data_IF_665255523602
#
_entry.id   IF_665255523602
#
_cell.length_a   1.000
_cell.length_b   1.000
_cell.length_c   1.000
_cell.angle_alpha   90.00
_cell.angle_beta   90.00
_cell.angle_gamma   90.00
#
_symmetry.space_group_name_H-M   'P 1'
#
loop_
_entity.id
_entity.type
_entity.pdbx_description
1 polymer ?
#
# COMPACT_ATOMS: atom_id res chain seq x y z
N UNK A 1 -20.31 11.81 -20.72
CA UNK A 1 -20.39 10.91 -21.01
C UNK A 1 -20.78 10.13 -19.48
N UNK A 2 -21.88 9.40 -19.97
CA UNK A 2 -22.07 8.28 -18.21
C UNK A 2 -21.91 6.76 -18.82
N UNK A 3 -21.33 6.18 -17.83
CA UNK A 3 -21.20 4.78 -18.21
C UNK A 3 -22.58 4.12 -18.79
N UNK A 4 -22.81 3.09 -19.94
CA UNK A 4 -23.88 3.09 -20.43
C UNK A 4 -24.30 1.14 -19.61
N UNK A 5 -23.28 0.93 -19.00
CA UNK A 5 -23.52 -0.18 -18.30
C UNK A 5 -22.77 -0.52 -17.13
N UNK A 6 -23.58 -0.69 -16.02
CA UNK A 6 -23.13 -0.88 -14.58
C UNK A 6 -23.19 -2.42 -14.14
N UNK A 7 -22.15 -2.90 -13.99
CA UNK A 7 -22.50 -4.32 -12.89
C UNK A 7 -22.12 -4.18 -11.69
N UNK A 8 -22.85 -4.75 -11.09
CA UNK A 8 -22.47 -5.11 -9.60
C UNK A 8 -22.97 -6.28 -8.80
N UNK A 9 -21.84 -7.18 -9.28
CA UNK A 9 -21.55 -8.89 -8.93
C UNK A 9 -21.70 -8.58 -7.52
N UNK A 10 -22.04 -9.99 -6.73
CA UNK A 10 -22.13 -10.13 -5.17
C UNK A 10 -21.12 -10.95 -4.33
N UNK A 11 -20.91 -11.55 -5.48
CA UNK A 11 -19.56 -12.81 -5.51
C UNK A 11 -18.58 -12.18 -6.21
N UNK A 12 -17.48 -12.31 -5.71
CA UNK A 12 -15.62 -12.58 -6.33
C UNK A 12 -15.94 -13.69 -7.92
N UNK A 13 -16.66 -14.46 -7.60
CA UNK A 13 -16.52 -15.36 -9.03
C UNK A 13 -17.70 -14.79 -9.85
N UNK A 14 -19.06 -14.08 -9.39
CA UNK A 14 -19.64 -13.33 -10.01
C UNK A 14 -18.63 -11.94 -11.14
N UNK A 15 -17.95 -11.65 -10.48
CA UNK A 15 -17.20 -10.47 -10.64
C UNK A 15 -16.15 -10.74 -11.81
N UNK A 16 -15.56 -12.06 -11.26
CA UNK A 16 -14.83 -12.28 -12.35
C UNK A 16 -15.53 -13.00 -13.86
N UNK A 17 -16.83 -13.41 -13.87
CA UNK A 17 -17.46 -14.08 -14.77
C UNK A 17 -18.06 -12.61 -15.74
N UNK A 18 -18.40 -11.52 -15.15
CA UNK A 18 -18.69 -10.79 -15.69
C UNK A 18 -17.42 -10.01 -16.83
N UNK A 19 -16.31 -9.59 -16.02
CA UNK A 19 -14.54 -9.28 -16.54
C UNK A 19 -14.34 -10.24 -17.81
N UNK A 20 -14.71 -11.46 -17.63
CA UNK A 20 -14.31 -12.22 -18.86
C UNK A 20 -15.49 -12.23 -20.14
N UNK A 21 -16.50 -11.79 -19.40
CA UNK A 21 -17.80 -11.42 -20.91
C UNK A 21 -17.44 -10.19 -21.34
N UNK A 22 -18.01 -9.22 -20.77
CA UNK A 22 -17.88 -7.67 -20.67
C UNK A 22 -16.37 -7.42 -21.40
N UNK A 23 -14.90 -7.74 -21.41
CA UNK A 23 -14.07 -7.88 -22.33
C UNK A 23 -13.13 -6.72 -21.54
N UNK A 24 -12.03 -6.15 -22.36
CA UNK A 24 -11.61 -5.22 -22.13
C UNK A 24 -12.21 -3.80 -22.11
N UNK A 25 -11.54 -2.95 -21.21
CA UNK A 25 -11.84 -1.62 -21.09
C UNK A 25 -13.55 -1.48 -20.37
N UNK A 26 -13.47 -2.38 -19.10
CA UNK A 26 -14.61 -2.22 -17.91
C UNK A 26 -13.47 -1.62 -16.65
N UNK A 27 -14.14 -0.61 -16.49
CA UNK A 27 -13.67 0.02 -15.50
C UNK A 27 -13.86 -0.78 -13.75
N UNK A 28 -13.11 -1.60 -13.54
CA UNK A 28 -13.40 -1.95 -11.79
C UNK A 28 -13.01 -0.82 -10.72
N UNK A 29 -14.13 -0.66 -10.53
CA UNK A 29 -14.47 -0.26 -8.94
C UNK A 29 -14.37 -0.47 -7.76
N UNK A 30 -14.10 -0.44 -7.15
CA UNK A 30 -13.89 -0.64 -5.11
C UNK A 30 -14.38 0.81 -4.70
N UNK A 31 -14.04 1.53 -3.65
CA UNK A 31 -13.88 2.54 -3.08
C UNK A 31 -14.94 4.19 -4.31
N UNK A 32 -13.62 3.78 -5.54
CA UNK A 32 -13.47 5.23 -5.96
C UNK A 32 -13.29 5.98 -6.11
N UNK A 33 -12.19 6.49 -5.12
CA UNK A 33 -12.11 7.90 -4.18
C UNK A 33 -10.78 8.12 -5.31
N UNK A 34 -10.07 7.34 -6.43
CA UNK A 34 -9.34 7.52 -7.21
C UNK A 34 -9.74 7.63 -8.60
N UNK A 35 -10.41 6.63 -8.76
CA UNK A 35 -10.87 6.50 -10.17
C UNK A 35 -12.34 7.41 -10.41
N UNK A 36 -13.26 7.86 -10.07
CA UNK A 36 -14.35 8.74 -10.12
C UNK A 36 -13.46 10.19 -10.33
N UNK A 37 -12.47 10.55 -9.40
CA UNK A 37 -12.57 11.92 -9.97
C UNK A 37 -11.75 12.30 -11.61
N UNK A 38 -10.99 10.72 -11.47
CA UNK A 38 -10.82 10.83 -13.10
C UNK A 38 -12.04 11.46 -14.16
N UNK A 39 -12.94 9.98 -13.93
CA UNK A 39 -13.57 9.86 -14.63
C UNK A 39 -14.51 11.72 -14.33
N UNK A 40 -15.15 11.93 -13.38
CA UNK A 40 -15.41 13.55 -13.39
C UNK A 40 -14.78 14.60 -13.80
N UNK A 41 -13.26 14.42 -14.22
CA UNK A 41 -12.88 15.55 -15.01
C UNK A 41 -12.47 15.11 -16.23
N UNK A 42 -13.50 14.12 -17.18
CA UNK A 42 -13.30 13.21 -18.45
C UNK A 42 -12.13 13.00 -18.65
N UNK A 43 -11.10 12.79 -17.60
CA UNK A 43 -9.84 12.00 -18.09
C UNK A 43 -9.93 10.28 -18.30
N UNK A 44 -10.94 9.80 -17.88
CA UNK A 44 -11.59 8.61 -17.77
C UNK A 44 -12.88 8.70 -18.22
N UNK A 45 -13.42 7.90 -19.79
CA UNK A 45 -14.44 7.71 -19.74
C UNK A 45 -15.08 6.47 -20.12
N UNK A 46 -15.04 5.22 -19.06
CA UNK A 46 -15.69 4.17 -19.15
C UNK A 46 -17.29 4.17 -19.71
N UNK A 47 -17.15 3.27 -20.73
CA UNK A 47 -18.60 3.02 -21.14
C UNK A 47 -18.95 1.60 -20.29
N UNK A 48 -18.33 1.18 -19.65
CA UNK A 48 -18.78 -0.37 -18.58
C UNK A 48 -18.00 0.00 -17.31
N UNK A 49 -18.67 -0.46 -16.45
CA UNK A 49 -18.36 -0.32 -15.03
C UNK A 49 -18.60 -1.35 -14.31
N UNK A 50 -17.57 -1.89 -13.34
CA UNK A 50 -17.91 -3.07 -12.61
C UNK A 50 -18.09 -2.64 -11.17
N UNK A 51 -18.71 -2.86 -10.29
CA UNK A 51 -18.74 -2.43 -8.74
C UNK A 51 -18.40 -3.32 -7.79
N UNK A 52 -16.98 -3.62 -7.81
CA UNK A 52 -16.72 -4.49 -6.31
C UNK A 52 -17.62 -4.45 -4.73
N UNK A 53 -18.49 -3.63 -4.77
CA UNK A 53 -18.50 -3.02 -3.51
C UNK A 53 -19.57 -4.20 -2.80
N UNK A 54 -20.38 -5.03 -3.55
CA UNK A 54 -21.22 -6.15 -3.01
C UNK A 54 -20.54 -7.81 -3.22
N UNK A 55 -19.23 -7.08 -3.78
CA UNK A 55 -18.77 -8.37 -4.28
C UNK A 55 -17.98 -9.44 -3.41
N UNK A 56 -18.71 -9.61 -1.67
CA UNK A 56 -18.05 -10.20 -0.43
C UNK A 56 -16.98 -9.91 -0.23
N UNK A 57 -16.16 -8.77 -0.72
CA UNK A 57 -14.86 -8.64 -0.67
C UNK A 57 -14.08 -8.11 0.40
N UNK A 58 -15.44 -7.65 1.67
CA UNK A 58 -15.27 -6.54 2.92
C UNK A 58 -15.18 -7.10 4.25
N UNK A 59 -14.30 -8.62 3.97
CA UNK A 59 -13.81 -8.83 5.46
C UNK A 59 -12.55 -8.93 5.93
N UNK A 60 -12.12 -8.41 7.24
CA UNK A 60 -10.98 -9.64 7.38
C UNK A 60 -11.15 -10.27 8.59
N UNK A 61 -10.11 -11.45 8.47
CA UNK A 61 -10.05 -12.61 9.18
C UNK A 61 -8.62 -13.08 9.56
N UNK A 62 -8.62 -14.25 10.37
CA UNK A 62 -6.59 -14.54 11.00
C UNK A 62 -7.27 -15.60 10.26
N UNK A 63 -6.31 -16.73 10.06
CA UNK A 63 -6.19 -17.38 8.94
C UNK A 63 -5.31 -18.30 8.59
N UNK A 64 -5.11 -19.24 9.50
CA UNK A 64 -2.96 -20.08 10.02
C UNK A 64 -2.63 -18.81 10.19
N UNK A 65 -2.66 -17.93 11.32
CA UNK A 65 -1.73 -17.28 11.67
C UNK A 65 -1.39 -15.96 10.67
N UNK A 66 -1.43 -16.14 9.88
CA UNK A 66 -1.79 -14.42 8.87
C UNK A 66 -3.24 -14.03 9.00
N UNK A 67 -3.36 -12.52 8.60
CA UNK A 67 -4.54 -12.20 8.82
C UNK A 67 -4.48 -11.98 6.95
N UNK A 68 -6.15 -12.10 6.46
CA UNK A 68 -6.81 -11.95 5.31
C UNK A 68 -7.36 -11.14 5.57
N UNK A 69 -7.17 -9.41 4.54
CA UNK A 69 -7.87 -8.50 4.70
C UNK A 69 -8.48 -8.29 2.92
N UNK A 70 -9.88 -8.25 2.66
CA UNK A 70 -10.53 -8.68 1.33
C UNK A 70 -10.50 -7.19 0.81
N UNK A 71 -10.27 -7.45 -0.28
CA UNK A 71 -10.18 -6.01 -1.54
C UNK A 71 -10.95 -5.05 -0.90
N UNK A 72 -12.13 -5.44 -0.86
CA UNK A 72 -13.39 -3.80 -0.56
C UNK A 72 -13.27 -3.42 0.68
N UNK A 73 -12.29 -3.71 2.19
CA UNK A 73 -12.57 -3.15 3.34
C UNK A 73 -11.89 -1.81 3.07
N UNK A 74 -12.16 -1.35 3.85
CA UNK A 74 -12.60 0.24 3.56
C UNK A 74 -11.42 0.64 4.81
N UNK A 75 -10.63 1.65 4.09
CA UNK A 75 -9.66 2.50 5.61
C UNK A 75 -10.47 2.85 6.92
N UNK A 76 -11.43 2.99 7.29
CA UNK A 76 -11.94 3.06 8.20
C UNK A 76 -12.60 1.77 8.59
N UNK A 77 -12.29 0.82 8.44
CA UNK A 77 -12.79 -0.02 8.80
C UNK A 77 -10.94 -1.04 9.62
N UNK A 78 -10.14 -0.40 8.59
CA UNK A 78 -8.66 -0.68 9.09
C UNK A 78 -8.61 0.27 10.55
N UNK A 79 -8.68 1.18 10.04
CA UNK A 79 -8.38 2.60 11.49
C UNK A 79 -9.39 1.44 12.76
N UNK A 80 -9.95 1.05 12.52
CA UNK A 80 -10.86 0.05 13.70
C UNK A 80 -10.19 -1.33 14.55
N UNK A 81 -9.40 -2.16 12.88
CA UNK A 81 -9.27 -3.05 13.61
C UNK A 81 -8.05 -3.01 14.50
N UNK A 82 -7.74 -3.95 15.55
CA UNK A 82 -7.03 -3.56 16.85
C UNK A 82 -5.89 -4.60 16.62
N UNK A 83 -6.09 -5.74 15.76
CA UNK A 83 -4.80 -7.04 15.50
C UNK A 83 -3.28 -6.62 15.18
N UNK A 84 -3.42 -5.74 14.40
CA UNK A 84 -2.13 -4.89 14.02
C UNK A 84 -2.26 -3.65 13.90
N UNK A 85 -2.19 -2.64 15.27
CA UNK A 85 -2.06 -1.33 15.44
C UNK A 85 -1.33 -0.56 14.52
N UNK A 86 -0.13 -0.89 13.85
CA UNK A 86 0.66 -0.34 13.00
C UNK A 86 -0.16 -0.10 11.99
N UNK A 87 -0.93 -0.85 10.92
CA UNK A 87 -1.94 -0.83 9.77
C UNK A 87 -3.15 0.02 10.12
N UNK A 88 -3.57 -0.22 11.54
CA UNK A 88 -3.98 1.07 12.04
C UNK A 88 -3.66 2.50 11.98
N UNK A 89 -2.22 2.64 12.73
CA UNK A 89 -1.64 4.34 11.91
C UNK A 89 -1.55 4.62 10.96
N UNK A 90 -1.50 3.56 9.57
CA UNK A 90 -1.34 3.71 8.37
C UNK A 90 -2.17 3.97 7.69
N UNK A 91 -3.31 3.42 8.01
CA UNK A 91 -4.86 4.00 7.52
C UNK A 91 -5.49 5.13 7.47
N UNK A 92 -4.70 5.28 9.29
CA UNK A 92 -5.68 6.66 9.73
C UNK A 92 -4.77 8.05 9.01
N UNK A 93 -3.25 7.59 9.04
CA UNK A 93 -2.71 8.95 7.73
C UNK A 93 -2.55 8.91 6.59
N UNK A 94 -3.67 8.00 5.57
CA UNK A 94 -4.21 8.33 4.80
C UNK A 94 -5.94 9.02 4.38
N UNK A 95 -5.87 10.08 3.74
CA UNK A 95 -6.88 10.98 3.54
C UNK A 95 -7.78 11.96 4.76
N UNK A 96 -8.77 12.26 3.96
CA UNK A 96 -10.15 13.02 5.15
C UNK A 96 -10.78 11.52 5.54
N UNK A 97 -12.01 11.86 6.41
CA UNK A 97 -12.54 11.16 6.95
C UNK A 97 -13.69 10.29 6.18
N UNK A 98 -14.31 11.29 4.74
CA UNK A 98 -15.28 10.90 3.73
C UNK A 98 -14.28 10.31 3.06
N UNK A 99 -12.76 10.26 2.54
CA UNK A 99 -11.93 9.10 1.69
C UNK A 99 -12.28 7.40 2.42
N UNK A 100 -11.44 7.87 3.97
CA UNK A 100 -11.69 6.66 4.32
C UNK A 100 -12.58 5.11 4.35
N UNK A 101 -13.88 6.24 4.48
CA UNK A 101 -14.91 5.75 4.52
C UNK A 101 -15.33 4.60 3.37
N UNK A 102 -14.58 5.28 1.67
CA UNK A 102 -14.92 5.28 0.44
C UNK A 102 -13.82 4.64 0.26
N UNK A 103 -12.46 4.57 0.31
CA UNK A 103 -11.07 4.15 0.30
C UNK A 103 -10.87 2.89 0.36
N UNK A 104 -10.75 1.49 -0.28
CA UNK A 104 -10.53 0.42 -0.15
C UNK A 104 -8.91 0.38 0.13
N UNK A 105 -8.64 -0.83 0.61
CA UNK A 105 -7.32 -1.86 0.89
C UNK A 105 -6.63 -2.16 -0.64
N UNK A 106 -7.88 -2.63 -1.07
CA UNK A 106 -7.76 -3.28 -2.98
C UNK A 106 -7.01 -1.90 -3.30
N UNK A 107 -8.07 -0.89 -3.21
CA UNK A 107 -8.27 -0.04 -4.25
C UNK A 107 -6.54 0.73 -4.10
N UNK A 108 -6.29 1.19 -3.30
CA UNK A 108 -4.99 1.75 -2.17
C UNK A 108 -3.71 1.09 -2.60
N UNK A 109 -3.76 -0.16 -3.56
CA UNK A 109 -2.76 -0.59 -4.00
C UNK A 109 -2.48 0.48 -5.53
N UNK A 110 -3.37 0.36 -6.12
CA UNK A 110 -3.41 1.22 -7.41
C UNK A 110 -3.66 2.75 -7.17
N UNK A 111 -3.09 3.25 -6.03
CA UNK A 111 -2.84 4.76 -6.06
C UNK A 111 -1.89 5.18 -6.29
N UNK A 112 -1.31 6.59 -7.29
CA UNK A 112 -0.26 6.87 -8.05
C UNK A 112 0.76 7.40 -6.50
N UNK A 113 1.96 7.37 -6.64
CA UNK A 113 2.01 8.29 -5.90
C UNK A 113 2.27 9.80 -6.13
N UNK A 114 2.53 10.52 -5.17
CA UNK A 114 2.85 10.24 -3.74
C UNK A 114 1.86 10.15 -3.29
N UNK A 115 0.63 9.57 -3.39
CA UNK A 115 -0.63 8.59 -2.40
C UNK A 115 -0.55 6.96 -2.48
N UNK A 116 -1.22 6.46 -2.22
CA UNK A 116 -0.63 4.65 -2.06
C UNK A 116 -0.16 4.44 -0.48
N UNK A 117 -0.23 5.45 0.18
CA UNK A 117 0.61 5.34 1.60
C UNK A 117 0.20 3.82 2.52
N UNK A 118 -0.89 3.15 2.06
CA UNK A 118 -0.97 1.77 2.52
C UNK A 118 -0.40 1.03 2.47
N UNK A 119 0.09 0.60 0.89
CA UNK A 119 0.79 -0.02 0.74
C UNK A 119 2.19 -0.41 0.88
N UNK A 120 2.63 0.66 1.39
CA UNK A 120 3.71 0.97 2.28
C UNK A 120 3.76 0.05 3.35
N UNK A 121 2.87 0.36 3.92
CA UNK A 121 2.49 -0.85 5.94
C UNK A 121 2.48 -2.21 4.66
N UNK A 122 2.08 -2.62 3.93
CA UNK A 122 1.61 -3.93 3.69
C UNK A 122 3.26 -4.74 3.12
N UNK A 123 4.07 -3.71 2.53
CA UNK A 123 5.07 -3.95 1.86
C UNK A 123 6.43 -3.93 2.94
N UNK A 124 6.16 -3.44 4.28
CA UNK A 124 6.53 -3.73 5.62
C UNK A 124 6.10 -5.19 6.28
N UNK A 125 5.63 -5.71 5.93
CA UNK A 125 5.14 -6.63 5.87
C UNK A 125 5.16 -8.25 5.62
N UNK A 126 5.30 -7.97 4.80
CA UNK A 126 5.69 -8.89 3.48
C UNK A 126 4.91 -9.57 2.73
N UNK A 127 3.92 -8.53 2.76
CA UNK A 127 2.23 -8.74 1.97
C UNK A 127 1.91 -9.49 1.32
N UNK A 128 1.44 -10.14 0.61
CA UNK A 128 1.06 -10.80 -0.57
C UNK A 128 -0.67 -10.55 -1.17
N UNK A 129 -0.63 -10.34 -2.22
CA UNK A 129 -1.73 -10.15 -3.28
C UNK A 129 -2.93 -11.39 -4.15
N UNK A 130 -3.71 -11.62 -3.64
CA UNK A 130 -4.49 -12.79 -4.15
C UNK A 130 -5.09 -12.16 -5.15
N UNK A 131 -5.08 -12.76 -6.66
CA UNK A 131 -5.70 -12.11 -7.62
C UNK A 131 -6.44 -13.23 -8.30
N UNK A 132 -7.79 -13.16 -8.24
CA UNK A 132 -8.51 -13.98 -8.86
C UNK A 132 -9.56 -13.50 -10.63
N UNK A 133 -9.24 -14.75 -10.97
CA UNK A 133 -9.82 -14.65 -12.41
C UNK A 133 -10.85 -15.79 -13.02
N UNK A 134 -11.22 -15.97 -13.65
CA UNK A 134 -12.26 -16.87 -14.21
C UNK A 134 -11.22 -18.28 -14.71
N UNK A 135 -10.02 -18.44 -14.41
CA UNK A 135 -9.28 -19.46 -14.60
C UNK A 135 -8.83 -19.76 -13.33
N UNK A 136 -9.11 -19.11 -12.21
CA UNK A 136 -8.63 -19.63 -10.66
C UNK A 136 -7.96 -18.29 -10.37
N UNK A 137 -7.47 -18.55 -8.75
CA UNK A 137 -6.18 -17.22 -7.80
C UNK A 137 -5.07 -17.90 -8.31
N UNK A 138 -4.31 -16.65 -8.25
CA UNK A 138 -2.79 -16.73 -7.92
C UNK A 138 -2.31 -16.37 -7.00
N UNK A 139 -1.29 -16.10 -6.22
CA UNK A 139 -0.75 -15.10 -5.13
C UNK A 139 0.41 -14.43 -5.75
N UNK A 140 0.56 -13.40 -5.17
CA UNK A 140 1.65 -12.64 -5.48
C UNK A 140 2.37 -12.12 -4.59
N UNK A 141 3.68 -11.94 -4.06
CA UNK A 141 3.98 -10.97 -2.72
C UNK A 141 3.61 -9.78 -3.48
N UNK A 142 3.71 -8.73 -2.51
CA UNK A 142 3.24 -7.37 -2.90
C UNK A 142 4.29 -6.53 -3.39
N UNK A 143 5.82 -6.84 -2.82
CA UNK A 143 6.88 -6.47 -4.11
C UNK A 143 7.00 -6.38 -5.09
N UNK A 144 6.62 -7.74 -5.75
CA UNK A 144 6.78 -8.22 -7.34
C UNK A 144 5.60 -7.65 -7.76
N UNK A 145 4.28 -7.61 -7.07
CA UNK A 145 2.91 -6.60 -8.05
C UNK A 145 3.42 -5.35 -8.44
N UNK A 146 4.23 -4.55 -8.36
CA UNK A 146 4.63 -3.26 -8.59
C UNK A 146 5.38 -3.60 -9.73
N UNK A 147 5.38 -3.17 -11.12
CA UNK A 147 6.26 -3.65 -12.38
C UNK A 147 6.94 -2.53 -12.53
N UNK A 148 6.09 -1.21 -12.50
CA UNK A 148 6.61 0.25 -13.26
C UNK A 148 5.46 1.23 -12.82
N UNK A 149 6.34 2.46 -13.18
CA UNK A 149 4.95 3.61 -12.53
C UNK A 149 3.50 3.41 -13.51
N UNK A 150 2.35 3.37 -12.59
CA UNK A 150 1.32 2.91 -12.70
C UNK A 150 1.15 1.66 -13.36
N UNK A 151 2.26 1.01 -13.34
CA UNK A 151 2.19 -0.70 -14.04
C UNK A 151 2.01 -2.01 -12.90
N UNK A 152 1.05 -2.71 -12.59
CA UNK A 152 1.08 -3.88 -11.78
C UNK A 152 1.32 -5.13 -12.62
N UNK A 153 1.51 -6.26 -12.02
CA UNK A 153 1.35 -7.74 -12.70
C UNK A 153 -0.58 -8.10 -12.63
N UNK A 154 -0.89 -7.50 -12.27
CA UNK A 154 -2.80 -7.59 -12.47
C UNK A 154 -2.51 -7.68 -14.37
N UNK A 155 -3.51 -9.19 -14.53
CA UNK A 155 -3.11 -9.31 -16.03
C UNK A 155 -5.00 -9.33 -16.07
N UNK A 156 -5.59 -9.25 -17.57
CA UNK A 156 -6.56 -8.80 -17.71
C UNK A 156 -7.56 -9.76 -17.25
N UNK A 157 -8.36 -9.48 -17.01
CA UNK A 157 -10.04 -10.53 -16.89
C UNK A 157 -9.55 -10.69 -14.46
N UNK A 158 -8.73 -9.86 -14.43
CA UNK A 158 -8.14 -10.02 -12.81
C UNK A 158 -8.79 -9.25 -11.84
N UNK A 159 -8.96 -9.91 -10.54
CA UNK A 159 -9.09 -8.85 -9.82
C UNK A 159 -8.19 -8.97 -8.90
N UNK A 160 -8.31 -8.15 -7.81
CA UNK A 160 -7.70 -7.57 -6.71
C UNK A 160 -8.59 -8.70 -5.36
N UNK A 161 -8.81 -9.93 -5.25
CA UNK A 161 -9.46 -10.50 -4.19
C UNK A 161 -9.39 -10.08 -2.69
N UNK A 162 -8.01 -10.64 -1.96
CA UNK A 162 -7.64 -10.01 -0.51
C UNK A 162 -6.31 -9.79 -0.57
N UNK A 163 -5.50 -9.41 0.53
CA UNK A 163 -4.22 -8.94 1.03
C UNK A 163 -4.08 -10.10 2.11
N UNK A 164 -2.87 -10.97 1.86
CA UNK A 164 -2.73 -11.56 2.96
C UNK A 164 -1.52 -11.26 3.23
N UNK A 165 -1.04 -11.25 4.58
CA UNK A 165 -0.23 -10.67 5.43
C UNK A 165 0.41 -11.34 6.98
N UNK A 166 1.29 -11.87 6.99
CA UNK A 166 2.19 -11.97 8.37
C UNK A 166 1.51 -11.44 9.52
N UNK A 167 1.01 -11.52 10.88
CA UNK A 167 0.87 -10.80 12.38
C UNK A 167 2.71 -10.68 12.26
N UNK A 168 2.82 -9.50 12.18
CA UNK A 168 3.66 -9.00 12.62
C UNK A 168 4.90 -9.56 14.18
N UNK A 169 5.92 -10.10 14.19
CA UNK A 169 6.29 -10.68 15.76
C UNK A 169 7.50 -9.82 15.77
N UNK A 170 7.46 -8.60 15.27
CA UNK A 170 8.70 -7.21 15.69
C UNK A 170 7.84 -6.15 15.82
N UNK A 171 8.83 -4.89 15.95
CA UNK A 171 8.06 -3.77 16.28
C UNK A 171 8.59 -3.23 14.78
N UNK A 172 7.10 -2.61 15.40
CA UNK A 172 6.74 -1.99 13.57
C UNK A 172 6.91 -0.48 14.19
N UNK A 173 6.70 0.51 12.84
CA UNK A 173 6.96 2.10 12.82
C UNK A 173 6.33 2.80 11.56
N UNK A 174 5.45 3.40 11.63
CA UNK A 174 5.03 4.52 10.25
C UNK A 174 5.43 5.73 10.75
N UNK A 175 5.60 6.19 9.34
CA UNK A 175 5.81 7.79 9.32
C UNK A 175 5.71 8.33 7.63
N UNK A 176 4.40 8.84 7.88
CA UNK A 176 4.02 10.13 6.47
C UNK A 176 4.62 11.10 6.94
N UNK A 177 5.22 11.80 5.87
CA UNK A 177 5.61 12.98 6.48
C UNK A 177 5.13 14.28 4.90
N UNK A 178 4.42 14.96 5.00
CA UNK A 178 3.52 15.83 4.21
C UNK A 178 3.18 16.89 3.91
N UNK A 179 2.92 18.02 3.49
CA UNK A 179 2.94 19.75 4.34
C UNK A 179 1.41 19.68 5.05
N UNK A 180 1.01 19.20 5.56
CA UNK A 180 0.13 19.18 6.77
C UNK A 180 0.05 18.11 7.21
N UNK A 181 -0.82 17.99 8.47
CA UNK A 181 -1.24 16.51 9.62
C UNK A 181 -1.90 15.62 8.88
N UNK A 182 -2.92 16.07 8.20
CA UNK A 182 -4.25 15.57 7.45
C UNK A 182 -4.26 15.82 6.13
N UNK A 183 -4.92 15.07 5.81
CA UNK A 183 -5.59 15.00 4.17
C UNK A 183 -4.52 16.07 3.26
N UNK A 184 -3.37 14.75 3.06
CA UNK A 184 -2.41 15.28 2.00
C UNK A 184 -1.46 14.58 1.09
N UNK A 185 -0.98 14.63 0.31
CA UNK A 185 -0.33 13.86 -0.36
C UNK A 185 1.45 13.95 0.56
N UNK A 186 1.71 12.92 0.40
CA UNK A 186 2.92 12.09 1.07
C UNK A 186 4.37 13.42 0.04
N UNK A 187 5.41 13.87 0.78
CA UNK A 187 6.40 14.17 0.37
C UNK A 187 7.61 12.64 0.64
N UNK A 188 7.50 12.47 1.68
CA UNK A 188 7.93 10.82 1.90
C UNK A 188 6.92 10.03 2.64
N UNK A 189 6.63 8.70 2.48
CA UNK A 189 5.67 7.90 3.66
C UNK A 189 7.04 6.66 3.72
N UNK A 190 7.30 6.25 4.95
CA UNK A 190 8.57 4.85 5.62
C UNK A 190 7.23 4.39 6.22
N UNK A 191 7.61 2.99 6.47
CA UNK A 191 7.26 2.00 7.09
C UNK A 191 8.17 1.09 7.28
N UNK A 192 8.42 0.31 8.58
CA UNK A 192 9.62 -0.22 8.83
C UNK A 192 9.35 -1.16 10.14
N UNK A 193 9.78 -2.54 9.73
CA UNK A 193 9.26 -3.62 10.19
C UNK A 193 10.89 -4.49 10.77
N UNK A 194 11.14 -4.29 11.88
CA UNK A 194 12.51 -5.03 13.20
C UNK A 194 11.94 -5.89 13.86
N UNK A 195 12.89 -6.92 13.18
CA UNK A 195 12.79 -8.29 14.37
C UNK A 195 14.03 -8.30 15.68
N UNK A 196 14.46 -7.96 16.52
CA UNK A 196 15.63 -8.44 17.48
C UNK A 196 15.68 -9.86 17.94
N UNK A 197 16.75 -9.91 18.03
CA UNK A 197 16.99 -11.26 18.58
C UNK A 197 18.43 -11.01 19.49
N UNK A 198 18.00 -11.17 20.99
CA UNK A 198 19.23 -10.37 22.25
C UNK A 198 19.95 -8.83 22.05
N UNK A 199 18.60 -7.90 21.17
CA UNK A 199 18.89 -6.86 21.16
C UNK A 199 19.58 -6.57 19.60
N UNK A 200 20.18 -7.29 18.98
CA UNK A 200 20.13 -7.32 17.50
C UNK A 200 19.24 -7.61 16.38
N UNK A 201 19.78 -6.99 15.15
CA UNK A 201 18.87 -7.16 14.14
C UNK A 201 18.44 -8.57 13.09
N UNK A 202 17.78 -9.22 13.67
CA UNK A 202 17.83 -10.25 12.95
C UNK A 202 16.74 -10.45 11.96
N UNK A 203 16.12 -9.20 11.77
CA UNK A 203 15.26 -8.95 10.54
C UNK A 203 14.63 -7.92 10.17
N UNK A 204 15.15 -7.06 9.21
CA UNK A 204 14.39 -6.22 8.73
C UNK A 204 13.72 -5.48 7.32
N UNK A 205 13.08 -4.61 7.50
CA UNK A 205 11.85 -4.25 6.60
C UNK A 205 11.45 -3.27 6.39
N UNK A 206 11.98 -2.70 5.49
CA UNK A 206 11.86 -0.86 5.21
C UNK A 206 11.55 -0.71 3.86
N UNK A 207 10.07 0.01 3.74
CA UNK A 207 9.55 0.36 2.57
C UNK A 207 9.28 1.83 2.98
N UNK A 208 9.08 2.78 1.48
CA UNK A 208 9.15 3.70 1.34
C UNK A 208 8.11 3.98 0.31
N UNK A 209 7.57 5.17 -0.20
CA UNK A 209 6.81 5.61 -1.01
C UNK A 209 6.76 7.50 -1.33
N UNK A 210 6.34 7.78 -2.37
CA UNK A 210 6.09 9.02 -2.78
C UNK A 210 7.90 9.49 -2.97
N UNK A 211 8.91 8.75 -3.23
CA UNK A 211 10.37 9.06 -3.29
C UNK A 211 10.68 7.90 -4.44
N UNK A 212 9.75 6.65 -5.03
CA UNK A 212 9.94 6.16 -6.45
C UNK A 212 8.75 6.72 -7.14
N UNK A 213 9.40 5.57 -8.58
CA UNK A 213 7.57 5.33 -9.62
C UNK A 213 6.91 4.83 -9.11
N UNK A 214 6.57 3.71 -7.88
CA UNK A 214 5.85 3.25 -6.75
C UNK A 214 6.23 2.68 -5.45
N UNK A 215 5.51 2.28 -4.45
CA UNK A 215 6.17 1.80 -3.27
C UNK A 215 7.20 0.69 -3.76
N UNK A 216 8.03 1.14 -2.86
CA UNK A 216 9.46 -0.26 -2.69
C UNK A 216 9.47 -0.23 -1.56
N UNK A 217 10.66 -1.49 -1.64
CA UNK A 217 11.67 -1.60 -0.07
C UNK A 217 13.13 -1.22 -0.50
N UNK A 218 13.62 -0.34 0.43
CA UNK A 218 15.08 -0.46 0.47
C UNK A 218 15.63 -1.19 0.89
N UNK A 219 16.13 -2.14 -0.23
CA UNK A 219 16.69 -3.99 0.12
C UNK A 219 18.42 -3.24 0.80
N UNK A 220 19.06 -2.50 0.17
CA UNK A 220 20.21 -2.15 0.83
C UNK A 220 20.49 -1.62 2.34
N UNK A 221 19.29 -1.05 2.45
CA UNK A 221 19.15 -0.19 3.97
C UNK A 221 18.86 -1.59 5.03
N UNK A 222 17.97 -2.18 4.35
CA UNK A 222 17.65 -3.78 5.30
C UNK A 222 18.60 -4.58 5.48
N UNK A 223 19.19 -4.38 4.19
CA UNK A 223 20.39 -5.78 4.79
C UNK A 223 21.77 -4.99 5.37
N UNK A 224 21.65 -3.95 5.49
CA UNK A 224 22.68 -2.55 5.89
C UNK A 224 22.28 -3.08 7.59
N UNK A 225 20.86 -3.02 8.06
CA UNK A 225 20.39 -2.95 9.32
C UNK A 225 20.52 -4.43 10.16
N UNK A 226 20.46 -5.31 9.06
CA UNK A 226 20.63 -7.38 9.44
C UNK A 226 22.11 -7.23 10.42
N UNK A 227 22.19 -7.81 11.47
CA UNK A 227 23.32 -8.07 12.37
C UNK A 227 23.96 -6.79 13.14
N UNK A 228 23.23 -5.83 12.92
CA UNK A 228 23.57 -4.64 14.13
C UNK A 228 22.66 -4.49 15.32
N UNK A 229 23.42 -3.58 16.14
CA UNK A 229 22.36 -3.28 17.23
C UNK A 229 21.57 -2.05 17.12
N UNK A 230 20.92 -1.94 16.24
CA UNK A 230 20.12 -0.80 15.64
C UNK A 230 20.56 0.92 16.67
N UNK A 231 21.66 0.57 16.28
CA UNK A 231 22.24 1.89 17.40
C UNK A 231 22.41 3.40 16.33
N UNK A 232 22.71 4.47 17.03
CA UNK A 232 22.48 5.69 15.87
C UNK A 232 23.75 5.70 14.93
N UNK A 233 24.88 4.57 14.72
CA UNK A 233 25.97 4.63 13.19
C UNK A 233 24.39 3.53 12.70
N UNK A 234 24.15 2.47 13.23
CA UNK A 234 23.59 1.64 12.01
C UNK A 234 22.16 2.31 11.29
N UNK A 235 21.75 3.53 12.46
CA UNK A 235 20.88 3.90 11.98
C UNK A 235 21.00 4.86 10.47
N UNK A 236 21.80 5.34 11.13
CA UNK A 236 22.45 6.52 10.13
C UNK A 236 23.15 5.92 8.45
N UNK A 237 23.63 5.38 8.88
CA UNK A 237 24.20 4.33 7.88
C UNK A 237 22.61 3.81 6.59
N UNK A 238 21.47 2.96 7.18
CA UNK A 238 20.81 2.74 6.75
C UNK A 238 20.30 3.94 5.90
N UNK A 239 19.83 5.02 6.67
CA UNK A 239 18.89 5.99 6.01
C UNK A 239 19.48 6.79 4.79
N UNK A 240 21.49 6.82 4.98
CA UNK A 240 21.82 6.70 3.81
C UNK A 240 21.92 6.13 2.75
N UNK A 241 21.55 4.57 2.88
CA UNK A 241 21.45 4.17 1.95
C UNK A 241 19.92 3.86 1.16
N UNK A 242 18.91 4.34 2.19
CA UNK A 242 17.71 4.39 1.57
C UNK A 242 17.86 5.54 0.95
N UNK A 243 18.16 6.71 0.91
CA UNK A 243 18.33 7.87 0.55
C UNK A 243 18.66 7.57 -0.87
N UNK A 244 19.82 6.43 -1.45
CA UNK A 244 20.12 6.04 -2.76
C UNK A 244 19.97 5.50 -3.22
N UNK A 245 18.69 4.69 -2.87
CA UNK A 245 18.05 4.01 -3.48
C UNK A 245 16.75 4.39 -3.90
N UNK A 246 16.34 5.58 -3.78
CA UNK A 246 15.19 6.21 -3.70
C UNK A 246 15.29 7.12 -5.66
N UNK A 247 14.30 7.03 -5.84
CA UNK A 247 14.46 7.59 -7.23
C UNK A 247 13.47 8.98 -6.96
N UNK A 248 13.46 10.08 -6.66
CA UNK A 248 11.77 11.08 -5.99
C UNK A 248 12.05 11.17 -7.54
N UNK A 249 10.92 12.48 -7.38
CA UNK A 249 10.40 13.32 -8.99
C UNK A 249 9.70 14.36 -8.09
N UNK A 250 9.55 15.28 -9.25
CA UNK A 250 9.56 17.27 -8.58
C UNK A 250 7.97 16.85 -9.23
N UNK A 251 6.95 17.49 -8.30
CA UNK A 251 5.43 17.41 -8.49
C UNK A 251 5.09 19.06 -7.84
N UNK A 252 3.65 19.37 -7.75
CA UNK A 252 3.02 20.34 -6.59
C UNK A 252 3.70 20.22 -5.14
N UNK A 253 3.91 19.28 -5.07
CA UNK A 253 4.10 18.62 -3.16
C UNK A 253 5.21 19.01 -3.02
N UNK A 254 6.35 18.78 -3.58
CA UNK A 254 7.70 18.73 -3.59
C UNK A 254 8.70 18.18 -4.41
N UNK A 255 10.00 19.12 -4.73
CA UNK A 255 10.92 19.12 -5.40
C UNK A 255 11.85 17.63 -5.34
N UNK A 256 12.16 17.23 -6.40
CA UNK A 256 12.90 15.82 -6.47
C UNK A 256 13.82 16.06 -5.25
N UNK A 257 14.31 17.02 -5.14
CA UNK A 257 15.92 17.64 -4.16
C UNK A 257 15.63 17.57 -2.83
N UNK A 258 14.32 18.00 -2.76
CA UNK A 258 13.95 18.40 -1.14
C UNK A 258 13.29 16.86 -0.86
N UNK A 259 12.60 15.77 -1.64
CA UNK A 259 12.16 14.52 -1.05
C UNK A 259 13.00 13.97 -1.09
N UNK A 260 14.16 13.99 -1.44
CA UNK A 260 15.95 13.08 -2.00
C UNK A 260 16.15 13.43 0.03
N UNK A 261 16.31 14.70 -0.04
CA UNK A 261 16.42 14.76 1.38
C UNK A 261 16.24 14.73 2.37
N UNK A 262 14.79 14.40 2.06
CA UNK A 262 13.60 14.15 3.48
C UNK A 262 13.50 12.37 3.36
N UNK A 263 14.32 11.89 2.65
CA UNK A 263 14.30 10.70 2.96
C UNK A 263 15.68 10.62 3.97
N UNK A 264 16.77 10.18 4.30
CA UNK A 264 17.35 9.85 5.28
C UNK A 264 16.70 10.58 6.36
N UNK A 265 16.08 11.98 6.51
CA UNK A 265 15.86 12.24 7.48
C UNK A 265 14.45 11.36 7.96
N UNK A 266 13.39 10.81 7.43
CA UNK A 266 12.22 10.57 7.65
C UNK A 266 12.59 8.80 8.24
N UNK A 267 13.22 8.05 7.39
CA UNK A 267 14.00 6.77 7.66
C UNK A 267 14.65 6.95 9.17
N UNK A 268 15.41 7.78 9.28
CA UNK A 268 15.88 7.92 10.63
C UNK A 268 14.67 7.62 11.66
N UNK A 269 13.81 8.87 11.62
CA UNK A 269 13.04 8.98 12.79
C UNK A 269 12.32 8.45 12.50
N UNK A 270 11.82 7.05 11.64
CA UNK A 270 11.40 5.98 11.62
C UNK A 270 11.80 4.67 12.54
N UNK A 271 13.60 4.63 12.52
CA UNK A 271 14.31 3.88 13.18
C UNK A 271 14.57 4.06 14.54
N UNK A 272 14.57 5.10 14.78
CA UNK A 272 14.76 6.20 16.08
C UNK A 272 13.36 5.71 16.58
N UNK A 273 12.32 5.72 16.69
CA UNK A 273 11.18 5.01 16.74
C UNK A 273 10.89 3.30 17.41
N UNK A 274 11.80 3.08 16.67
CA UNK A 274 11.44 1.53 17.18
C UNK A 274 12.95 1.42 18.07
N UNK A 275 14.09 1.78 17.76
CA UNK A 275 14.97 1.58 19.00
C UNK A 275 14.46 2.53 20.25
N UNK A 276 13.85 3.41 19.70
CA UNK A 276 13.46 4.14 21.62
C UNK A 276 12.31 3.43 22.68
N UNK A 277 12.09 2.57 21.78
CA UNK A 277 10.93 1.52 22.33
C UNK A 277 9.57 2.45 22.64
N UNK A 278 9.14 3.14 21.71
CA UNK A 278 8.30 4.10 21.46
C UNK A 278 6.86 3.93 22.26
#
# INVERSE_FOLDING_TARGET
MTAQYYFQPTTSGEAVDLLDKHGPGVLVLAGGTIAMPLVNEGISMPEKVLSLRKAGLNTIQRKNGNMAIGATVTLTQMVKQTEVPFLQEAAQAIGGWAIRNMGTVGGNLFAPPPAGDFAVALLALDASVTLASKGGTRTVFLEDFYTGFLMTDLREGEIVEQILLPIPKGKTAFTKFGRRHANTPAVVTVAAHISLDGGVVKDARLALNAVGPYPFRAKKAETALIGSKLDANAIANASDLAMGEAQPFTDAVASEWYRRKMVAVIVRRTLEKIAGGG
#
